data_IF_378411788207
#
_entry.id   IF_378411788207
#
_cell.length_a   1.000
_cell.length_b   1.000
_cell.length_c   1.000
_cell.angle_alpha   90.00
_cell.angle_beta   90.00
_cell.angle_gamma   90.00
#
_symmetry.space_group_name_H-M   'P 1'
#
loop_
_entity.id
_entity.type
_entity.pdbx_description
1 polymer ?
#
# COMPACT_ATOMS: atom_id res chain seq x y z
N UNK A 1 11.72 21.01 -9.02
CA UNK A 1 12.36 21.43 -7.83
C UNK A 1 13.36 20.49 -7.77
N UNK A 2 14.50 19.84 -8.46
CA UNK A 2 15.79 19.80 -8.47
C UNK A 2 16.50 19.32 -7.57
N UNK A 3 15.99 19.14 -6.26
CA UNK A 3 16.44 18.85 -5.14
C UNK A 3 16.90 17.59 -4.76
N UNK A 4 17.76 16.57 -5.72
CA UNK A 4 18.19 15.18 -5.27
C UNK A 4 18.66 14.75 -3.95
N UNK A 5 19.42 15.48 -3.21
CA UNK A 5 19.54 14.93 -1.97
C UNK A 5 18.09 14.94 -1.24
N UNK A 6 17.66 15.63 -1.01
CA UNK A 6 16.43 15.63 -0.03
C UNK A 6 15.13 14.53 -0.48
N UNK A 7 15.29 14.22 -1.85
CA UNK A 7 14.52 13.39 -2.68
C UNK A 7 15.19 11.87 -2.22
N UNK A 8 16.94 11.78 -2.13
CA UNK A 8 17.54 10.41 -1.58
C UNK A 8 17.17 10.23 -0.23
N UNK A 9 17.29 11.28 0.70
CA UNK A 9 17.19 11.24 1.79
C UNK A 9 15.98 10.69 2.47
N UNK A 10 14.40 11.48 1.50
CA UNK A 10 13.06 10.65 1.98
C UNK A 10 13.03 9.10 1.31
N UNK A 11 13.69 8.91 0.18
CA UNK A 11 13.66 7.42 -0.31
C UNK A 11 13.73 6.64 1.40
N UNK A 12 15.18 6.89 1.41
CA UNK A 12 15.88 6.17 2.36
C UNK A 12 15.10 6.03 3.41
N UNK A 13 14.50 7.06 4.33
CA UNK A 13 13.89 7.44 5.46
C UNK A 13 12.63 6.63 5.11
N UNK A 14 12.05 6.55 3.60
CA UNK A 14 10.58 5.87 3.86
C UNK A 14 11.25 4.55 3.91
N UNK A 15 12.33 4.06 3.11
CA UNK A 15 12.91 2.40 3.29
C UNK A 15 12.61 1.97 4.23
N UNK A 16 12.98 2.46 5.40
CA UNK A 16 13.48 2.16 7.25
C UNK A 16 12.48 2.39 7.60
N UNK A 17 11.59 3.20 7.64
CA UNK A 17 10.12 3.25 8.86
C UNK A 17 9.29 3.11 8.35
N UNK A 18 8.85 3.11 7.16
CA UNK A 18 7.39 2.95 6.69
C UNK A 18 7.36 1.06 6.58
N UNK A 19 6.43 1.08 7.67
CA UNK A 19 5.21 -0.44 7.44
C UNK A 19 3.55 -0.20 7.65
N UNK A 20 3.35 -1.10 6.30
CA UNK A 20 1.96 -1.32 6.57
C UNK A 20 1.24 -2.15 7.87
N UNK A 21 2.21 -2.51 8.40
CA UNK A 21 1.30 -3.49 9.53
C UNK A 21 1.16 -2.31 10.47
N UNK A 22 0.13 -1.98 9.83
CA UNK A 22 -0.65 -0.76 11.13
C UNK A 22 -2.26 -1.48 11.49
N UNK A 23 -2.64 -1.03 12.60
CA UNK A 23 -4.20 -1.48 12.95
C UNK A 23 -4.96 -0.36 12.92
N UNK A 24 -4.96 0.19 11.63
CA UNK A 24 -5.81 1.18 11.24
C UNK A 24 -7.03 0.71 9.95
N UNK A 25 -8.05 1.62 10.42
CA UNK A 25 -8.98 1.56 9.21
C UNK A 25 -8.62 2.88 8.22
N UNK A 26 -8.46 2.45 7.24
CA UNK A 26 -8.57 3.45 6.37
C UNK A 26 -9.18 3.65 4.81
N UNK A 27 -9.19 4.77 4.14
CA UNK A 27 -10.47 4.60 3.02
C UNK A 27 -8.87 4.32 2.02
N UNK A 28 -9.32 3.27 1.27
CA UNK A 28 -9.00 2.39 0.43
C UNK A 28 -8.97 3.90 -0.94
N UNK A 29 -9.88 4.63 -1.42
CA UNK A 29 -9.65 5.22 -2.54
C UNK A 29 -8.23 6.71 -2.39
N UNK A 30 -8.40 7.02 -0.93
CA UNK A 30 -7.45 7.92 -0.43
C UNK A 30 -6.21 7.37 -0.69
N UNK A 31 -5.89 6.63 0.18
CA UNK A 31 -4.60 5.72 0.00
C UNK A 31 -4.25 5.10 -1.29
N UNK A 32 -5.06 4.44 -2.27
CA UNK A 32 -4.77 4.62 -3.55
C UNK A 32 -3.98 5.47 -4.28
N UNK A 33 -4.61 6.73 -4.19
CA UNK A 33 -4.38 7.51 -5.01
C UNK A 33 -2.99 8.46 -4.36
N UNK A 34 -2.91 8.79 -2.97
CA UNK A 34 -1.94 9.33 -2.75
C UNK A 34 -0.67 8.58 -2.10
N UNK A 35 -1.05 7.49 -1.39
CA UNK A 35 0.33 6.69 -1.10
C UNK A 35 0.58 5.64 -2.22
N UNK A 36 -0.57 4.79 -2.58
CA UNK A 36 -0.03 4.03 -3.80
C UNK A 36 0.78 4.61 -5.01
N UNK A 37 0.17 5.66 -5.64
CA UNK A 37 0.38 6.44 -6.66
C UNK A 37 1.77 7.09 -6.43
N UNK A 38 1.71 7.95 -5.25
CA UNK A 38 2.96 8.14 -4.78
C UNK A 38 4.08 7.73 -4.65
N UNK A 39 4.17 6.35 -4.07
CA UNK A 39 5.12 5.26 -3.70
C UNK A 39 5.83 5.02 -5.37
N UNK A 40 4.66 4.78 -6.50
CA UNK A 40 4.90 4.46 -7.83
C UNK A 40 5.29 5.39 -8.95
N UNK A 41 4.72 6.67 -8.48
CA UNK A 41 5.73 7.41 -8.93
C UNK A 41 7.03 8.29 -8.87
N UNK A 42 7.13 7.72 -7.34
CA UNK A 42 8.70 7.93 -6.87
C UNK A 42 9.49 7.04 -7.52
N UNK A 43 9.08 5.73 -7.50
CA UNK A 43 9.81 4.74 -8.41
C UNK A 43 10.48 5.41 -9.22
N UNK A 44 9.45 5.27 -10.24
CA UNK A 44 9.47 5.96 -11.71
C UNK A 44 10.66 6.69 -11.90
N UNK A 45 10.14 8.19 -11.59
CA UNK A 45 11.66 8.88 -10.98
C UNK A 45 12.95 8.80 -10.78
N UNK A 46 12.78 7.83 -9.52
CA UNK A 46 14.38 7.10 -9.15
C UNK A 46 14.74 5.70 -9.97
N UNK A 47 14.18 5.72 -10.58
CA UNK A 47 14.71 4.58 -12.12
C UNK A 47 14.46 5.01 -13.79
N UNK A 48 14.61 6.49 -13.29
CA UNK A 48 14.44 7.18 -14.81
C UNK A 48 16.24 7.38 -14.82
N UNK A 49 17.06 6.76 -15.92
CA UNK A 49 18.07 6.83 -16.64
C UNK A 49 18.45 7.95 -16.61
N UNK A 50 17.92 9.31 -17.18
CA UNK A 50 18.20 10.61 -17.06
C UNK A 50 18.41 11.37 -15.70
N UNK A 51 18.12 10.84 -14.96
CA UNK A 51 17.87 11.43 -13.33
C UNK A 51 18.91 10.85 -12.58
N UNK A 52 19.90 11.59 -12.30
CA UNK A 52 20.53 11.09 -11.26
C UNK A 52 20.75 10.94 -10.11
N UNK A 53 19.11 11.27 -10.02
CA UNK A 53 18.43 11.21 -8.56
C UNK A 53 19.09 9.89 -7.39
N UNK A 54 19.29 8.55 -7.88
CA UNK A 54 19.99 8.07 -7.00
C UNK A 54 21.43 7.55 -7.23
N UNK A 55 22.37 7.86 -6.77
CA UNK A 55 23.61 7.53 -7.31
C UNK A 55 23.64 5.43 -6.60
N UNK A 56 22.91 4.96 -7.77
CA UNK A 56 23.14 3.55 -7.71
C UNK A 56 22.64 2.88 -6.51
N UNK A 57 22.49 3.45 -5.96
CA UNK A 57 21.57 2.85 -4.19
C UNK A 57 20.34 2.48 -3.75
N UNK A 58 19.43 3.00 -5.25
CA UNK A 58 18.55 2.45 -4.99
C UNK A 58 18.14 1.35 -5.41
N UNK A 59 17.40 0.16 -4.90
CA UNK A 59 17.17 -1.15 -5.16
C UNK A 59 15.57 -1.65 -4.96
N UNK A 60 14.59 -0.87 -5.66
CA UNK A 60 13.58 -0.72 -5.92
C UNK A 60 12.56 -0.37 -4.78
N UNK A 61 12.99 -0.15 -3.77
CA UNK A 61 12.39 -0.20 -1.92
C UNK A 61 11.43 0.14 -2.33
N UNK A 62 11.13 1.40 -2.98
CA UNK A 62 9.66 2.00 -2.98
C UNK A 62 8.96 1.40 -3.73
N UNK A 63 8.95 0.37 -4.68
CA UNK A 63 8.32 -0.69 -5.89
C UNK A 63 7.91 -1.79 -4.35
N UNK A 64 8.93 -2.21 -3.79
CA UNK A 64 8.87 -2.98 -3.19
C UNK A 64 7.11 -2.88 -1.52
N UNK A 65 7.13 -1.68 -1.44
CA UNK A 65 6.37 -0.97 -0.19
C UNK A 65 5.33 -0.76 -1.57
N UNK A 66 5.51 -0.48 -2.56
CA UNK A 66 3.66 -0.23 -3.29
C UNK A 66 3.24 -1.41 -3.63
N UNK A 67 4.41 -2.88 -3.89
CA UNK A 67 3.39 -4.06 -3.85
C UNK A 67 2.77 -4.61 -2.72
N UNK A 68 3.40 -4.58 -1.59
CA UNK A 68 3.06 -5.00 0.11
C UNK A 68 1.48 -3.84 0.10
N UNK A 69 1.57 -2.87 -0.08
CA UNK A 69 0.42 -1.76 0.01
C UNK A 69 -0.86 -2.69 -0.95
N UNK A 70 -0.22 -2.60 -2.50
CA UNK A 70 -1.32 -3.39 -3.42
C UNK A 70 -2.08 -4.65 -2.85
N UNK A 71 -1.05 -5.47 -2.55
CA UNK A 71 -1.43 -6.85 -1.78
C UNK A 71 -3.22 -6.69 -0.58
N UNK A 72 -2.54 -5.65 0.16
CA UNK A 72 -3.25 -5.44 1.20
C UNK A 72 -4.64 -4.90 0.76
N UNK A 73 -4.50 -4.53 -0.29
CA UNK A 73 -6.34 -3.68 -0.82
C UNK A 73 -7.19 -4.83 -1.56
N UNK A 74 -6.17 -5.97 -1.89
CA UNK A 74 -7.00 -7.39 -2.99
C UNK A 74 -8.34 -7.67 -1.77
N UNK A 75 -8.37 -7.75 -1.21
CA UNK A 75 -9.56 -8.43 0.08
C UNK A 75 -10.78 -7.22 -0.18
N UNK A 76 -10.40 -6.42 -0.61
CA UNK A 76 -11.49 -4.94 -0.63
C UNK A 76 -12.35 -5.18 -1.76
N UNK A 77 -11.57 -5.77 -2.73
CA UNK A 77 -12.26 -6.28 -4.05
C UNK A 77 -13.17 -7.75 -3.89
N UNK A 78 -12.78 -8.10 -2.49
CA UNK A 78 -13.96 -9.19 -2.79
C UNK A 78 -14.98 -9.75 -2.34
N UNK A 79 -15.78 -8.68 -3.13
CA UNK A 79 -17.48 -8.41 -2.44
C UNK A 79 -17.66 -9.04 -3.90
N UNK A 80 -19.37 -9.46 -3.30
CA UNK A 80 -20.29 -10.21 -4.27
C UNK A 80 -20.49 -9.88 -5.84
N UNK A 81 -20.76 -7.98 -5.92
CA UNK A 81 -20.74 -7.07 -6.85
C UNK A 81 -19.35 -7.07 -7.64
N UNK A 82 -18.24 -7.45 -7.17
CA UNK A 82 -17.02 -6.80 -7.68
C UNK A 82 -17.05 -5.25 -7.35
N UNK A 83 -17.54 -4.22 -6.49
CA UNK A 83 -17.33 -2.88 -6.42
C UNK A 83 -16.52 -3.52 -4.77
N UNK A 84 -15.31 -2.60 -4.42
CA UNK A 84 -14.94 -2.60 -3.54
C UNK A 84 -15.43 -1.84 -2.10
N UNK A 85 -14.85 -2.13 -1.21
CA UNK A 85 -15.35 -1.49 0.41
C UNK A 85 -14.37 -0.15 -0.09
N UNK A 86 -15.12 0.78 0.45
CA UNK A 86 -14.31 2.10 1.05
C UNK A 86 -13.71 2.26 1.72
N UNK A 87 -14.10 1.44 3.10
CA UNK A 87 -12.87 1.38 4.00
C UNK A 87 -12.35 -0.19 4.21
N UNK A 88 -10.72 -0.39 4.72
CA UNK A 88 -9.89 -1.67 4.71
C UNK A 88 -9.65 -1.22 6.22
N UNK A 89 -8.90 -2.34 6.74
CA UNK A 89 -8.07 -2.85 7.68
C UNK A 89 -6.40 -3.08 6.86
N UNK A 90 -5.67 -1.91 7.22
CA UNK A 90 -4.20 -2.48 6.84
C UNK A 90 -3.34 -3.99 7.32
N UNK A 91 -3.31 -4.22 8.55
CA UNK A 91 -3.24 -5.05 9.61
C UNK A 91 -3.58 -6.35 8.60
N UNK A 92 -4.55 -6.59 7.78
CA UNK A 92 -5.71 -7.76 7.68
C UNK A 92 -4.43 -8.39 6.53
N UNK A 93 -3.68 -9.12 7.01
CA UNK A 93 -2.54 -10.22 5.65
C UNK A 93 -3.94 -11.06 5.35
N UNK A 94 -3.76 -11.20 4.20
CA UNK A 94 -4.79 -12.43 3.48
C UNK A 94 -4.31 -13.84 4.26
N UNK A 95 -4.43 -14.50 5.64
CA UNK A 95 -5.16 -15.31 5.81
C UNK A 95 -6.51 -15.94 5.35
N UNK A 96 -6.53 -16.95 4.45
CA UNK A 96 -7.54 -17.48 3.61
C UNK A 96 -8.83 -17.66 4.53
N UNK A 97 -8.12 -18.12 5.52
CA UNK A 97 -9.59 -18.36 6.98
C UNK A 97 -10.31 -17.22 7.27
N UNK A 98 -9.25 -15.95 7.21
CA UNK A 98 -10.13 -14.72 8.19
C UNK A 98 -11.33 -13.67 6.73
N UNK A 99 -11.62 -14.52 5.88
CA UNK A 99 -12.66 -13.87 5.01
C UNK A 99 -14.21 -13.93 5.36
N UNK A 100 -14.11 -15.20 6.21
CA UNK A 100 -15.22 -15.25 7.48
C UNK A 100 -15.48 -13.83 8.21
N UNK A 101 -14.14 -13.98 9.42
CA UNK A 101 -14.04 -12.84 10.05
C UNK A 101 -14.34 -11.32 9.61
N UNK A 102 -14.09 -10.85 8.56
CA UNK A 102 -14.29 -9.24 7.86
C UNK A 102 -15.41 -9.64 7.46
N UNK A 103 -16.29 -10.24 6.69
CA UNK A 103 -17.85 -10.36 6.66
C UNK A 103 -18.56 -10.02 8.19
N UNK A 104 -18.22 -11.22 9.33
CA UNK A 104 -18.61 -11.08 10.75
C UNK A 104 -18.41 -9.53 11.48
N UNK A 105 -17.35 -8.83 11.21
CA UNK A 105 -16.49 -7.35 11.56
C UNK A 105 -17.59 -6.39 11.19
N UNK A 106 -17.39 -6.16 9.97
CA UNK A 106 -18.14 -4.91 9.04
C UNK A 106 -19.84 -5.13 8.96
N UNK A 107 -20.55 -6.35 8.97
CA UNK A 107 -21.04 -6.81 8.52
C UNK A 107 -22.84 -6.87 9.49
N UNK A 108 -22.02 -7.40 11.12
CA UNK A 108 -22.97 -7.67 12.16
C UNK A 108 -23.26 -9.07 11.76
N UNK A 109 -23.29 -9.41 10.24
CA UNK A 109 -24.04 -10.76 9.92
C UNK A 109 -23.18 -11.85 10.56
N UNK A 110 -23.42 -12.34 11.89
CA UNK A 110 -23.23 -13.40 12.42
C UNK A 110 -23.94 -14.71 11.65
N UNK A 111 -23.23 -15.31 10.27
CA UNK A 111 -23.56 -16.34 9.86
C UNK A 111 -23.20 -17.89 10.04
N UNK A 112 -24.02 -18.24 11.13
CA UNK A 112 -24.05 -19.14 12.11
C UNK A 112 -24.42 -20.78 10.31
N UNK A 113 -23.08 -21.42 10.51
CA UNK A 113 -23.25 -22.94 10.17
C UNK A 113 -22.15 -23.42 10.66
#
# INVERSE_FOLDING_TARGET
>A
MGNNTEFERAVRWLSENLTFDVDARINLFECNIRVLGGLISAHILATDSTNRLVQGSYKNQLLNLAEDLGRRFLPAFATPTGLPYAWINLKVTLDTNLQLYVLCVNYGACAVR
#
